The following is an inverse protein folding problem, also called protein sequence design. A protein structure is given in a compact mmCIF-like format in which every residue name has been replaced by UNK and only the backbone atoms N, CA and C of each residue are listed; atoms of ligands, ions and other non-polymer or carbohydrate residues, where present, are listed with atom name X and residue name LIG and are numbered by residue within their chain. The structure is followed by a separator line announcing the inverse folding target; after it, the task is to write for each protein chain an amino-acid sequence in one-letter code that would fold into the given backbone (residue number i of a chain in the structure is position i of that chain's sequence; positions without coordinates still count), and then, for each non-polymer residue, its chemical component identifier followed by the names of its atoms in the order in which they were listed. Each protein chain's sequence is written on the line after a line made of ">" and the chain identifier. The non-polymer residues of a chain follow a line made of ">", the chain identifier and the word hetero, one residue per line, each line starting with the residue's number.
data_IF_221372112795
#
_entry.id   IF_221372112795
#
_cell.length_a   1.000
_cell.length_b   1.000
_cell.length_c   1.000
_cell.angle_alpha   90.00
_cell.angle_beta   90.00
_cell.angle_gamma   90.00
#
_symmetry.space_group_name_H-M   'P 1'
#
loop_
_entity.id
_entity.type
_entity.pdbx_description
1 polymer ?
#
# COMPACT_ATOMS: atom_id res chain seq x y z
N UNK A 1 2.63 23.79 18.39
CA UNK A 1 2.21 25.10 18.66
C UNK A 1 1.69 25.09 20.27
N UNK A 2 1.27 24.13 21.19
CA UNK A 2 1.05 24.10 22.59
C UNK A 2 2.18 24.79 23.48
N UNK A 3 3.23 24.51 23.46
CA UNK A 3 4.33 25.25 24.12
C UNK A 3 4.76 26.54 23.61
N UNK A 4 4.14 26.74 22.30
CA UNK A 4 4.74 28.47 22.19
C UNK A 4 3.18 29.29 22.64
N UNK A 5 2.24 28.58 22.64
CA UNK A 5 0.89 29.04 23.74
C UNK A 5 1.28 29.99 25.06
N UNK A 6 1.61 28.19 25.47
CA UNK A 6 2.11 28.44 27.25
C UNK A 6 3.44 29.41 27.57
N UNK A 7 4.39 29.86 26.36
CA UNK A 7 5.04 31.27 26.69
C UNK A 7 5.05 32.04 26.35
N UNK A 8 3.59 32.21 25.19
CA UNK A 8 3.30 33.48 25.20
C UNK A 8 2.26 33.91 26.39
N UNK A 9 1.25 33.14 27.09
CA UNK A 9 0.63 33.51 28.08
C UNK A 9 1.54 33.66 29.06
N UNK A 10 2.65 33.10 29.80
CA UNK A 10 3.38 33.64 30.92
C UNK A 10 4.11 34.83 30.60
N UNK A 11 4.61 35.35 29.09
CA UNK A 11 5.11 36.09 29.11
C UNK A 11 4.18 37.82 29.10
N UNK A 12 3.05 37.61 28.57
CA UNK A 12 2.10 38.13 28.44
C UNK A 12 1.20 38.26 30.14
N UNK A 13 1.16 37.74 31.31
CA UNK A 13 0.98 38.03 32.66
C UNK A 13 2.16 38.70 33.51
N UNK A 14 3.62 38.24 32.85
CA UNK A 14 4.26 38.92 33.25
C UNK A 14 4.78 40.75 32.99
N UNK A 15 4.24 40.54 31.45
CA UNK A 15 4.24 42.08 31.25
C UNK A 15 3.12 42.95 31.70
N UNK A 16 2.08 42.08 31.99
CA UNK A 16 0.72 43.07 32.28
C UNK A 16 1.00 43.11 34.40
N UNK A 17 1.86 42.32 34.89
CA UNK A 17 2.55 42.68 36.24
C UNK A 17 3.10 44.13 36.14
N UNK A 18 4.03 43.93 34.98
CA UNK A 18 5.06 44.96 35.39
C UNK A 18 4.48 46.44 34.89
N UNK A 19 3.08 46.72 34.45
CA UNK A 19 2.45 47.90 34.17
C UNK A 19 1.74 48.31 34.55
N UNK A 20 1.31 47.54 35.81
CA UNK A 20 0.58 47.68 37.27
C UNK A 20 1.19 49.11 38.04
N UNK A 21 2.76 48.95 37.72
CA UNK A 21 3.60 49.73 38.48
C UNK A 21 3.85 51.39 37.77
N UNK A 22 3.38 51.72 36.32
CA UNK A 22 3.66 52.83 35.89
C UNK A 22 2.35 53.59 35.57
N UNK A 23 2.17 54.96 35.73
CA UNK A 23 0.79 55.64 35.69
C UNK A 23 -0.36 55.34 34.55
N UNK A 24 -1.56 55.62 34.66
CA UNK A 24 -2.45 55.25 33.69
C UNK A 24 -2.34 55.46 32.05
N UNK A 25 -1.89 56.20 31.72
CA UNK A 25 -1.58 56.44 30.28
C UNK A 25 -0.51 55.79 29.40
N UNK A 26 0.14 55.09 30.17
CA UNK A 26 1.00 53.95 29.62
C UNK A 26 0.50 52.64 29.57
N UNK A 27 -0.33 52.33 30.42
CA UNK A 27 -1.25 51.16 30.45
C UNK A 27 -1.89 50.84 29.62
N UNK A 28 -3.00 52.01 28.75
CA UNK A 28 -3.74 51.92 28.13
C UNK A 28 -2.91 51.60 27.16
N UNK A 29 -1.74 52.52 26.26
CA UNK A 29 -1.29 52.35 25.07
C UNK A 29 -0.27 50.81 25.17
N UNK A 30 0.03 50.28 26.06
CA UNK A 30 0.41 48.74 26.58
C UNK A 30 -0.80 47.75 26.15
N UNK A 31 -1.82 48.31 26.45
CA UNK A 31 -2.91 47.04 25.82
C UNK A 31 -3.36 47.50 24.96
N UNK A 32 -3.75 48.30 23.92
CA UNK A 32 -3.90 48.94 22.92
C UNK A 32 -2.91 47.83 21.90
N UNK A 33 -1.26 48.30 22.12
CA UNK A 33 -0.57 47.59 21.52
C UNK A 33 -0.64 45.82 21.87
N UNK A 34 -0.88 45.40 23.06
CA UNK A 34 -1.07 44.06 23.14
C UNK A 34 -2.64 43.62 22.58
N UNK A 35 -3.53 44.65 22.02
CA UNK A 35 -4.71 43.86 21.37
C UNK A 35 -4.34 43.98 19.79
N UNK A 36 -3.53 44.98 19.73
CA UNK A 36 -3.11 44.99 17.72
C UNK A 36 -2.34 44.09 17.43
N UNK A 37 -1.40 43.77 18.63
CA UNK A 37 -0.59 42.13 18.43
C UNK A 37 -0.79 40.94 18.54
N UNK A 38 -2.40 41.07 19.35
CA UNK A 38 -3.07 39.87 19.20
C UNK A 38 -4.31 39.59 17.74
N UNK A 39 -4.01 40.62 17.68
CA UNK A 39 -5.37 40.98 16.22
C UNK A 39 -4.40 40.81 15.09
N UNK A 40 -3.35 41.12 14.82
CA UNK A 40 -2.12 40.81 13.75
C UNK A 40 -1.30 39.33 13.83
N UNK A 41 -1.63 38.85 15.49
CA UNK A 41 -0.88 37.58 15.37
C UNK A 41 -2.46 36.67 15.02
N UNK A 42 -3.67 36.64 15.44
CA UNK A 42 -4.61 36.35 14.68
C UNK A 42 -4.73 36.10 13.41
N UNK A 43 -4.62 37.56 12.41
CA UNK A 43 -4.57 37.48 10.89
C UNK A 43 -3.68 36.51 10.33
N UNK A 44 -2.36 36.54 10.97
CA UNK A 44 -1.23 35.66 10.37
C UNK A 44 -1.73 34.37 10.44
N UNK A 45 -1.49 33.79 11.76
CA UNK A 45 -1.90 32.83 12.05
C UNK A 45 -3.37 32.11 11.26
N UNK A 46 -4.05 32.68 11.39
CA UNK A 46 -5.08 32.47 10.21
C UNK A 46 -5.15 32.35 9.03
N UNK A 47 -4.08 33.27 8.47
CA UNK A 47 -4.03 33.14 6.95
C UNK A 47 -2.74 32.25 6.88
N UNK A 48 -1.96 32.17 7.72
CA UNK A 48 -1.16 30.94 7.83
C UNK A 48 -1.86 29.57 7.75
N UNK A 49 -2.69 29.90 8.46
CA UNK A 49 -3.00 28.36 8.81
C UNK A 49 -4.02 28.06 7.98
N UNK A 50 -4.79 29.06 7.08
CA UNK A 50 -5.58 28.72 6.15
C UNK A 50 -5.17 27.61 4.41
N UNK A 51 -3.32 28.42 4.56
CA UNK A 51 -2.47 28.43 3.58
C UNK A 51 -1.97 26.74 3.72
N UNK A 52 -1.72 26.71 4.88
CA UNK A 52 -1.17 25.64 5.59
C UNK A 52 -2.47 24.17 5.74
N UNK A 53 -3.76 25.17 5.92
CA UNK A 53 -4.64 23.92 5.73
C UNK A 53 -5.06 23.75 4.13
N UNK A 54 -4.59 24.32 3.12
CA UNK A 54 -5.07 23.79 1.73
C UNK A 54 -3.50 23.08 1.20
N UNK A 55 -2.41 23.66 1.50
CA UNK A 55 -1.13 22.85 1.43
C UNK A 55 -1.36 21.03 2.12
N UNK A 56 -1.91 20.79 3.33
CA UNK A 56 -2.22 19.84 3.51
C UNK A 56 -3.41 18.44 3.35
N UNK A 57 -4.54 19.41 2.42
CA UNK A 57 -5.73 19.07 1.99
C UNK A 57 -5.47 18.67 0.71
N UNK A 58 -4.57 18.86 -0.06
CA UNK A 58 -4.40 18.63 -1.44
C UNK A 58 -2.90 18.18 -1.79
N UNK A 59 -2.63 16.78 -2.46
CA UNK A 59 -0.99 16.79 -2.70
C UNK A 59 -1.41 16.55 -4.39
N UNK A 60 -0.59 16.22 -4.95
CA UNK A 60 0.01 15.84 -6.67
C UNK A 60 1.03 15.01 -6.39
N UNK A 61 0.49 13.69 -7.64
CA UNK A 61 1.39 13.03 -7.37
C UNK A 61 1.60 12.11 -9.19
N UNK A 62 2.29 11.77 -9.23
CA UNK A 62 2.71 10.66 -10.70
C UNK A 62 2.25 9.51 -11.01
N UNK A 63 1.16 9.30 -9.94
CA UNK A 63 0.83 7.61 -9.90
C UNK A 63 -0.26 7.52 -8.82
N UNK A 64 -0.86 6.66 -8.79
CA UNK A 64 -2.03 6.27 -7.99
C UNK A 64 -1.92 4.30 -7.29
N UNK A 65 -1.88 3.83 -6.22
CA UNK A 65 -1.94 2.79 -5.64
C UNK A 65 -3.76 2.89 -5.34
N UNK A 66 -4.25 2.15 -5.76
CA UNK A 66 -5.62 1.91 -5.71
C UNK A 66 -5.81 0.24 -5.45
N UNK A 67 -6.67 -0.16 -4.20
CA UNK A 67 -7.27 -1.09 -4.59
C UNK A 67 -8.99 -1.35 -4.42
N UNK A 68 -9.05 -2.70 -4.82
CA UNK A 68 -10.43 -3.07 -4.84
C UNK A 68 -11.16 -2.91 -2.99
N UNK A 69 -9.97 -3.26 -2.24
CA UNK A 69 -10.18 -3.70 -0.48
C UNK A 69 -10.73 -2.58 -0.30
N UNK A 70 -10.81 -2.68 1.08
CA UNK A 70 -10.91 -1.06 2.01
C UNK A 70 -9.38 0.19 2.25
N UNK A 71 -8.82 -0.29 2.14
CA UNK A 71 -7.51 0.25 1.75
C UNK A 71 -7.80 1.63 1.31
N UNK A 72 -7.47 2.85 1.83
CA UNK A 72 -7.53 4.46 1.51
C UNK A 72 -6.59 4.04 0.46
N UNK A 73 -6.90 5.08 -1.02
CA UNK A 73 -5.70 5.17 -2.21
C UNK A 73 -5.07 5.77 -1.82
N UNK A 74 -3.63 6.17 -2.01
CA UNK A 74 -2.17 6.08 -1.96
C UNK A 74 -1.61 7.06 -3.43
N UNK A 75 -1.09 8.07 -3.49
CA UNK A 75 -0.16 8.82 -4.68
C UNK A 75 0.93 8.23 -4.47
N UNK A 76 1.28 7.94 -5.21
CA UNK A 76 3.21 7.26 -6.21
C UNK A 76 3.80 8.42 -6.31
N UNK A 77 4.84 8.94 -6.27
CA UNK A 77 5.89 9.92 -6.67
C UNK A 77 5.14 10.96 -6.54
N UNK A 78 5.37 12.07 -5.55
CA UNK A 78 4.80 13.45 -5.46
C UNK A 78 5.10 14.18 -6.09
N UNK A 79 5.07 14.95 -7.07
CA UNK A 79 5.18 16.38 -7.69
C UNK A 79 4.26 17.38 -7.42
N UNK A 80 5.24 18.77 -7.70
CA UNK A 80 4.78 19.63 -7.82
C UNK A 80 3.00 20.28 -8.78
N UNK A 81 2.59 20.62 -8.31
CA UNK A 81 1.30 21.40 -9.02
C UNK A 81 1.23 22.11 -10.23
N UNK A 82 2.58 22.56 -10.39
CA UNK A 82 2.70 23.65 -11.46
C UNK A 82 3.36 22.67 -12.66
N UNK A 83 3.31 21.52 -12.81
CA UNK A 83 4.27 20.72 -13.91
C UNK A 83 3.04 20.82 -15.25
N UNK A 84 3.20 20.92 -16.63
CA UNK A 84 3.12 20.47 -17.62
C UNK A 84 2.62 19.02 -18.26
N UNK A 85 2.31 18.44 -16.73
CA UNK A 85 1.93 16.57 -16.98
C UNK A 85 0.72 16.33 -16.36
N UNK A 86 0.26 15.40 -16.71
CA UNK A 86 -0.79 14.62 -15.53
C UNK A 86 -0.38 14.75 -14.66
N UNK A 87 -1.42 14.85 -13.52
CA UNK A 87 -1.32 14.14 -12.41
C UNK A 87 -2.44 14.09 -11.69
N UNK A 88 -2.22 13.13 -10.58
CA UNK A 88 -3.13 12.55 -9.49
C UNK A 88 -3.59 13.66 -8.38
N UNK A 89 -4.48 14.35 -8.40
CA UNK A 89 -4.72 14.94 -7.48
C UNK A 89 -5.58 14.40 -6.30
N UNK A 90 -4.95 14.60 -5.07
CA UNK A 90 -5.78 13.78 -3.81
C UNK A 90 -6.13 14.93 -2.66
N UNK A 91 -7.44 14.72 -2.46
CA UNK A 91 -7.55 15.42 -1.08
C UNK A 91 -7.88 15.03 -0.22
N UNK A 92 -7.42 15.67 1.10
CA UNK A 92 -7.74 14.67 2.33
C UNK A 92 -8.18 15.92 3.47
N UNK A 93 -8.65 14.52 4.24
CA UNK A 93 -9.90 15.36 5.31
C UNK A 93 -9.04 15.95 6.29
N UNK A 94 -9.34 16.45 7.50
CA UNK A 94 -8.31 16.94 8.75
C UNK A 94 -7.61 15.94 9.67
N UNK A 95 -8.04 14.71 9.31
CA UNK A 95 -7.60 13.80 9.67
C UNK A 95 -6.22 12.79 8.90
N UNK A 96 -6.27 13.75 7.77
CA UNK A 96 -4.57 13.13 7.08
C UNK A 96 -5.66 12.01 6.33
N UNK A 97 -7.14 11.58 5.82
CA UNK A 97 -7.04 10.73 5.32
C UNK A 97 -8.12 11.17 3.45
N UNK A 98 -7.34 10.53 2.88
CA UNK A 98 -7.77 11.05 1.42
C UNK A 98 -9.80 10.75 1.25
N UNK A 99 -10.20 11.94 0.76
CA UNK A 99 -11.42 11.37 0.48
C UNK A 99 -11.99 11.93 -0.67
N UNK A 100 -11.15 12.51 -1.65
CA UNK A 100 -11.40 12.54 -3.58
C UNK A 100 -10.08 12.07 -3.85
N UNK A 101 -10.00 11.76 -4.76
CA UNK A 101 -8.88 11.23 -5.90
C UNK A 101 -9.55 11.81 -7.33
N UNK A 102 -8.86 12.61 -8.17
CA UNK A 102 -9.17 13.31 -9.38
C UNK A 102 -7.55 12.66 -10.06
N UNK A 103 -8.01 12.69 -11.72
CA UNK A 103 -6.91 12.76 -12.27
C UNK A 103 -6.95 14.05 -12.68
N UNK A 104 -6.17 15.18 -13.16
CA UNK A 104 -5.80 16.41 -13.88
C UNK A 104 -5.15 16.34 -14.74
N UNK A 105 -5.26 16.96 -15.80
CA UNK A 105 -4.93 16.85 -17.51
C UNK A 105 -3.46 17.85 -17.27
N UNK A 106 -2.53 18.45 -18.10
CA UNK A 106 -2.05 19.51 -17.67
C UNK A 106 -2.42 20.72 -18.38
N UNK A 107 -3.89 20.80 -18.72
CA UNK A 107 -4.55 22.09 -18.89
C UNK A 107 -5.56 22.20 -17.57
N UNK A 108 -5.27 21.46 -16.38
CA UNK A 108 -5.73 21.85 -15.55
C UNK A 108 -7.38 21.10 -15.16
N UNK A 109 -7.23 20.49 -16.57
CA UNK A 109 -9.20 19.74 -16.86
C UNK A 109 -9.37 18.76 -16.12
N UNK A 110 -10.03 18.10 -15.44
CA UNK A 110 -9.98 16.43 -14.75
C UNK A 110 -10.17 15.71 -16.20
N UNK A 111 -9.33 14.89 -15.93
CA UNK A 111 -9.37 13.97 -16.91
C UNK A 111 -9.69 12.30 -16.67
N UNK A 112 -10.04 11.43 -17.35
CA UNK A 112 -9.91 9.90 -16.92
C UNK A 112 -9.09 9.62 -16.31
N UNK A 113 -8.86 8.44 -15.09
CA UNK A 113 -8.23 8.11 -14.75
C UNK A 113 -7.34 6.75 -15.79
N UNK A 114 -6.09 6.71 -15.45
CA UNK A 114 -5.70 5.74 -16.73
C UNK A 114 -6.26 4.69 -16.69
N UNK A 115 -6.50 4.08 -18.06
CA UNK A 115 -7.21 2.57 -17.67
C UNK A 115 -8.26 2.41 -17.70
N UNK A 116 -9.31 3.68 -17.01
CA UNK A 116 -10.46 3.80 -16.72
C UNK A 116 -11.62 4.83 -17.32
N UNK A 117 -12.63 4.37 -17.13
CA UNK A 117 -13.93 5.41 -17.41
C UNK A 117 -14.54 6.53 -16.15
N UNK A 118 -13.35 6.56 -15.34
CA UNK A 118 -13.59 6.73 -13.76
C UNK A 118 -12.70 8.29 -13.83
N UNK A 119 -13.28 9.31 -14.21
CA UNK A 119 -12.04 10.80 -13.47
C UNK A 119 -12.27 11.39 -12.41
N UNK A 120 -13.17 10.68 -11.32
CA UNK A 120 -12.81 11.09 -9.70
C UNK A 120 -13.69 9.65 -9.40
N UNK A 121 -13.00 9.60 -8.16
CA UNK A 121 -12.84 8.38 -6.82
C UNK A 121 -13.20 9.29 -5.47
N UNK A 122 -14.33 9.17 -4.42
CA UNK A 122 -14.73 9.64 -3.51
C UNK A 122 -14.73 8.07 -2.46
N UNK A 123 -13.91 8.77 -1.28
CA UNK A 123 -13.94 7.98 -0.02
C UNK A 123 -14.81 8.15 0.76
N UNK A 124 -15.40 7.81 1.70
CA UNK A 124 -16.16 8.07 2.51
C UNK A 124 -15.29 6.91 3.98
N UNK A 125 -15.43 7.47 4.64
CA UNK A 125 -14.69 6.87 6.22
C UNK A 125 -16.11 6.94 7.16
N UNK A 126 -15.95 6.09 8.20
CA UNK A 126 -16.99 5.89 9.54
C UNK A 126 -15.82 6.65 10.52
N UNK A 127 -16.57 6.93 11.82
CA UNK A 127 -16.57 7.59 13.10
C UNK A 127 -14.85 7.01 13.40
N UNK A 128 -14.27 5.57 13.45
CA UNK A 128 -13.21 5.22 13.17
C UNK A 128 -12.10 5.25 12.17
N UNK A 129 -12.31 5.91 11.87
CA UNK A 129 -11.51 6.49 10.19
C UNK A 129 -11.43 5.58 9.27
N UNK A 130 -12.04 4.41 9.16
CA UNK A 130 -12.22 3.52 8.12
C UNK A 130 -12.88 3.19 6.72
N UNK A 131 -12.85 3.03 5.99
CA UNK A 131 -13.31 3.22 4.86
C UNK A 131 -14.17 2.15 4.34
N UNK A 132 -15.69 3.06 4.58
CA UNK A 132 -16.97 2.49 4.21
C UNK A 132 -17.56 2.05 3.12
N UNK A 133 -16.71 3.26 2.35
CA UNK A 133 -17.61 3.12 0.35
C UNK A 133 -16.25 4.35 -0.17
N UNK A 134 -16.15 3.45 -1.82
CA UNK A 134 -15.50 4.33 -2.54
C UNK A 134 -16.49 4.23 -3.63
N UNK A 135 -16.48 5.27 -4.22
CA UNK A 135 -17.90 5.94 -5.19
C UNK A 135 -16.94 6.36 -6.21
N UNK A 136 -17.29 5.85 -7.53
CA UNK A 136 -16.40 6.50 -9.20
C UNK A 136 -17.33 7.17 -10.18
N UNK A 137 -16.86 8.03 -10.18
CA UNK A 137 -17.78 9.28 -10.95
C UNK A 137 -16.85 9.65 -12.56
N UNK A 138 -17.56 9.81 -13.41
CA UNK A 138 -17.31 10.55 -14.90
C UNK A 138 -17.11 12.07 -14.46
N UNK A 139 -16.59 12.71 -15.84
CA UNK A 139 -15.88 14.21 -15.50
C UNK A 139 -16.98 14.70 -15.51
N UNK A 140 -18.16 14.46 -15.58
CA UNK A 140 -19.72 15.04 -14.71
C UNK A 140 -20.42 14.98 -13.63
N UNK A 141 -19.84 14.53 -13.09
CA UNK A 141 -20.13 14.18 -11.45
C UNK A 141 -21.14 12.75 -11.42
N UNK A 142 -21.69 12.26 -12.38
CA UNK A 142 -22.48 10.69 -12.20
C UNK A 142 -21.76 9.88 -11.78
N UNK A 143 -22.04 8.96 -11.19
CA UNK A 143 -22.07 7.43 -11.37
C UNK A 143 -21.08 6.73 -12.67
N UNK A 144 -20.37 6.34 -12.61
CA UNK A 144 -19.14 5.69 -13.64
C UNK A 144 -18.92 4.50 -13.17
N UNK A 145 -18.66 3.57 -13.87
CA UNK A 145 -18.57 1.95 -13.66
C UNK A 145 -16.69 2.09 -14.63
N UNK A 146 -15.72 1.66 -13.24
CA UNK A 146 -14.36 1.67 -13.68
C UNK A 146 -14.35 0.08 -15.04
N UNK A 147 -12.66 -0.21 -15.10
CA UNK A 147 -12.69 -1.15 -16.03
C UNK A 147 -13.26 -2.61 -15.70
N UNK A 148 -13.61 -2.72 -14.85
CA UNK A 148 -14.16 -4.00 -14.31
C UNK A 148 -15.69 -4.04 -13.95
N UNK A 149 -15.71 -2.64 -14.13
CA UNK A 149 -17.61 -2.46 -14.55
C UNK A 149 -18.30 -1.78 -12.77
N UNK A 150 -17.33 -1.54 -12.01
CA UNK A 150 -17.95 -1.30 -11.13
C UNK A 150 -17.92 0.48 -10.80
N UNK A 151 -19.04 0.84 -9.95
CA UNK A 151 -19.14 2.43 -10.05
C UNK A 151 -19.05 2.67 -8.29
N UNK A 152 -19.60 1.88 -7.41
CA UNK A 152 -18.92 1.94 -5.81
C UNK A 152 -18.98 0.45 -4.95
N UNK A 153 -18.10 0.82 -4.01
CA UNK A 153 -18.08 -0.33 -3.61
C UNK A 153 -18.24 -0.69 -1.98
N UNK A 154 -18.71 -0.77 -1.38
CA UNK A 154 -19.19 -0.73 0.34
C UNK A 154 -19.00 -1.47 0.99
N UNK A 155 -18.44 -1.17 2.24
CA UNK A 155 -17.30 -2.31 3.54
C UNK A 155 -18.36 -1.88 4.46
N UNK A 156 -18.44 -3.22 5.26
CA UNK A 156 -19.29 -3.47 6.72
C UNK A 156 -18.04 -3.94 7.57
N UNK A 157 -17.73 -3.41 8.83
CA UNK A 157 -17.23 -4.15 9.71
C UNK A 157 -17.97 -4.66 11.06
N UNK A 158 -17.33 -5.20 11.85
CA UNK A 158 -18.03 -5.47 13.00
C UNK A 158 -17.05 -4.87 13.98
N UNK A 159 -17.74 -4.97 15.43
CA UNK A 159 -17.42 -4.07 16.39
C UNK A 159 -15.78 -3.78 17.22
N UNK A 160 -15.35 -5.23 16.19
CA UNK A 160 -13.53 -5.42 16.66
C UNK A 160 -13.17 -4.71 15.45
N UNK A 161 -13.23 -3.51 14.69
CA UNK A 161 -13.02 -3.31 12.78
C UNK A 161 -12.64 -4.32 12.41
N UNK A 162 -13.03 -5.96 11.78
CA UNK A 162 -12.40 -6.54 11.22
C UNK A 162 -13.62 -6.37 10.09
N UNK A 163 -13.41 -6.13 8.97
CA UNK A 163 -14.38 -6.41 7.72
C UNK A 163 -14.83 -7.37 7.16
N UNK A 164 -16.21 -7.74 7.79
CA UNK A 164 -17.31 -8.70 7.67
C UNK A 164 -18.14 -8.81 6.31
N UNK A 165 -18.34 -8.03 5.50
CA UNK A 165 -18.94 -7.55 4.13
C UNK A 165 -18.06 -6.84 3.25
N UNK A 166 -18.36 -6.69 1.69
CA UNK A 166 -17.79 -6.28 0.85
C UNK A 166 -18.70 -6.06 -0.03
N UNK A 167 -19.37 -5.02 -1.08
CA UNK A 167 -20.54 -5.22 -1.96
C UNK A 167 -19.61 -4.78 -3.02
N UNK A 168 -19.88 -4.92 -4.26
CA UNK A 168 -19.93 -4.38 -5.93
C UNK A 168 -20.98 -3.55 -6.29
N UNK A 169 -21.24 -2.67 -6.74
CA UNK A 169 -22.77 -2.08 -6.96
C UNK A 169 -22.20 -1.75 -8.53
N UNK A 170 -23.03 -1.27 -9.45
CA UNK A 170 -22.69 -0.45 -10.82
C UNK A 170 -23.56 0.78 -10.43
N UNK A 171 -23.69 1.34 -11.57
CA UNK A 171 -23.53 3.10 -11.67
C UNK A 171 -25.03 3.16 -11.31
N UNK A 172 -26.00 2.50 -11.68
CA UNK A 172 -27.26 2.33 -11.27
C UNK A 172 -27.67 1.81 -9.65
N UNK A 173 -26.40 1.52 -8.92
CA UNK A 173 -26.69 0.97 -7.60
C UNK A 173 -27.29 -0.66 -7.05
N UNK A 174 -27.01 -0.96 -8.02
CA UNK A 174 -27.35 -3.12 -8.13
C UNK A 174 -25.69 -3.73 -8.05
N UNK A 175 -25.99 -4.72 -6.90
CA UNK A 175 -24.83 -5.73 -7.48
C UNK A 175 -24.75 -6.02 -8.05
N UNK A 176 -23.55 -5.92 -8.27
CA UNK A 176 -22.62 -6.49 -9.95
C UNK A 176 -21.56 -7.74 -9.50
N UNK A 177 -21.56 -8.69 -10.72
CA UNK A 177 -20.38 -9.34 -10.00
C UNK A 177 -19.11 -9.00 -11.65
N UNK A 178 -18.43 -8.14 -10.67
CA UNK A 178 -17.14 -7.45 -11.52
C UNK A 178 -16.26 -8.17 -12.76
N UNK A 179 -15.86 -8.08 -13.41
CA UNK A 179 -14.36 -9.08 -14.01
C UNK A 179 -13.74 -9.46 -12.70
N UNK A 180 -12.82 -8.94 -12.30
CA UNK A 180 -12.53 -8.93 -10.94
C UNK A 180 -12.79 -7.94 -10.24
N UNK A 181 -12.64 -8.63 -8.59
CA UNK A 181 -12.44 -10.38 -8.10
C UNK A 181 -13.04 -11.48 -9.02
N UNK A 182 -14.72 -11.00 -9.03
CA UNK A 182 -15.21 -11.82 -9.83
C UNK A 182 -16.54 -12.45 -8.86
N UNK A 183 -17.11 -11.46 -8.19
CA UNK A 183 -17.85 -11.49 -6.95
C UNK A 183 -18.37 -10.48 -6.67
N UNK A 184 -19.87 -10.67 -6.84
CA UNK A 184 -20.58 -9.19 -5.88
C UNK A 184 -20.46 -9.03 -4.68
N UNK A 185 -20.30 -9.40 -4.24
CA UNK A 185 -20.19 -9.75 -2.59
C UNK A 185 -19.26 -10.78 -2.15
N UNK A 186 -18.64 -9.99 -1.09
CA UNK A 186 -17.10 -11.15 -0.32
C UNK A 186 -18.23 -10.97 1.42
N UNK A 187 -18.30 -11.68 1.97
CA UNK A 187 -18.94 -11.98 3.18
C UNK A 187 -17.98 -12.86 4.15
N UNK A 188 -17.18 -12.56 5.33
CA UNK A 188 -16.03 -13.01 6.34
C UNK A 188 -16.88 -13.17 7.39
N UNK A 189 -16.46 -14.55 7.99
CA UNK A 189 -16.65 -14.84 9.15
C UNK A 189 -15.34 -15.08 10.28
N UNK A 190 -15.55 -14.74 11.47
CA UNK A 190 -14.72 -14.60 12.71
C UNK A 190 -14.74 -15.61 13.76
N UNK A 191 -13.74 -15.99 14.30
CA UNK A 191 -13.51 -16.92 15.50
C UNK A 191 -13.72 -16.02 16.77
N UNK A 192 -13.56 -16.23 17.76
CA UNK A 192 -13.68 -15.27 19.10
C UNK A 192 -12.29 -14.34 18.97
N UNK A 193 -11.31 -15.43 18.98
CA UNK A 193 -9.81 -14.43 18.73
C UNK A 193 -9.74 -13.52 17.61
N UNK A 194 -10.65 -13.21 16.57
CA UNK A 194 -10.92 -12.25 15.42
C UNK A 194 -9.59 -12.91 14.09
N UNK A 195 -9.84 -14.46 14.35
CA UNK A 195 -9.73 -14.59 12.76
C UNK A 195 -10.09 -15.42 12.00
N UNK A 196 -9.70 -15.39 11.10
CA UNK A 196 -11.41 -15.54 9.53
C UNK A 196 -11.21 -17.09 9.73
N UNK A 197 -12.71 -17.27 9.87
CA UNK A 197 -12.93 -18.64 9.92
C UNK A 197 -13.24 -18.98 8.81
N UNK A 198 -13.97 -18.11 7.84
CA UNK A 198 -14.96 -18.47 6.55
C UNK A 198 -14.93 -17.45 5.72
N UNK A 199 -14.66 -17.38 4.61
CA UNK A 199 -15.12 -16.61 3.07
C UNK A 199 -15.63 -16.78 2.52
N UNK A 200 -16.90 -16.14 2.03
CA UNK A 200 -18.02 -16.76 0.57
C UNK A 200 -17.67 -15.37 0.18
N UNK A 201 -18.18 -15.85 -1.55
CA UNK A 201 -18.09 -15.13 -2.32
C UNK A 201 -19.51 -15.84 -3.19
N UNK A 202 -20.16 -14.03 -3.16
CA UNK A 202 -21.21 -13.98 -3.41
C UNK A 202 -22.24 -13.87 -4.81
N UNK A 203 -22.37 -13.89 -5.98
CA UNK A 203 -23.24 -13.29 -7.20
C UNK A 203 -24.05 -11.87 -6.73
N UNK A 204 -24.50 -11.51 -7.32
CA UNK A 204 -25.57 -9.90 -7.04
C UNK A 204 -26.63 -10.50 -6.14
N UNK A 205 -27.27 -11.86 -6.45
CA UNK A 205 -28.74 -12.26 -5.79
C UNK A 205 -28.31 -12.93 -4.73
N UNK A 206 -27.02 -13.41 -4.25
CA UNK A 206 -26.48 -13.68 -2.52
C UNK A 206 -26.38 -15.37 -2.89
N UNK A 207 -26.26 -15.87 -4.05
CA UNK A 207 -26.20 -16.53 -3.83
C UNK A 207 -24.47 -17.09 -4.05
N UNK A 208 -23.74 -18.38 -3.96
CA UNK A 208 -22.70 -18.70 -4.48
C UNK A 208 -21.77 -18.68 -5.35
N UNK A 209 -20.74 -18.00 -5.54
CA UNK A 209 -20.43 -18.16 -6.93
C UNK A 209 -18.52 -18.23 -7.03
N UNK A 210 -18.04 -18.67 -7.62
CA UNK A 210 -16.85 -18.82 -8.07
C UNK A 210 -16.29 -17.57 -8.49
N UNK A 211 -15.11 -17.18 -7.78
CA UNK A 211 -14.35 -15.98 -8.04
C UNK A 211 -13.21 -15.85 -8.79
N UNK A 212 -12.39 -15.04 -9.58
CA UNK A 212 -11.82 -15.11 -10.78
C UNK A 212 -10.79 -15.53 -10.40
N UNK A 213 -9.98 -16.36 -9.21
CA UNK A 213 -9.01 -16.87 -9.05
C UNK A 213 -9.96 -18.36 -8.75
N UNK A 214 -10.80 -18.88 -8.81
CA UNK A 214 -11.18 -20.25 -8.47
C UNK A 214 -11.66 -20.61 -7.63
N UNK A 215 -12.14 -19.32 -6.71
CA UNK A 215 -12.56 -19.78 -4.96
C UNK A 215 -13.96 -19.82 -4.85
N UNK A 216 -15.06 -20.39 -4.17
CA UNK A 216 -16.15 -20.07 -4.39
C UNK A 216 -16.18 -19.88 -2.40
N UNK A 217 -15.97 -20.86 -1.75
CA UNK A 217 -16.02 -20.50 0.40
C UNK A 217 -14.57 -21.21 0.34
N UNK A 218 -14.18 -20.13 0.90
CA UNK A 218 -12.65 -20.44 1.48
C UNK A 218 -12.43 -20.81 3.28
N UNK A 219 -12.28 -22.22 3.57
CA UNK A 219 -12.35 -21.90 5.50
C UNK A 219 -10.53 -22.10 5.45
N UNK A 220 -10.65 -21.47 6.68
CA UNK A 220 -9.70 -21.64 7.83
C UNK A 220 -9.47 -22.49 8.83
N UNK A 221 -8.91 -22.80 9.51
CA UNK A 221 -8.51 -24.13 10.52
C UNK A 221 -7.57 -23.51 11.36
N UNK A 222 -7.65 -23.44 12.43
CA UNK A 222 -5.86 -22.90 13.31
C UNK A 222 -5.97 -24.19 14.04
N UNK A 223 -4.73 -24.74 14.53
CA UNK A 223 -4.18 -25.81 15.12
C UNK A 223 -3.07 -24.90 16.04
N UNK A 224 -3.56 -24.43 16.57
CA UNK A 224 -2.36 -23.29 17.59
C UNK A 224 -1.27 -24.05 18.82
N UNK A 225 -1.59 -25.45 18.82
CA UNK A 225 -0.80 -26.51 19.36
C UNK A 225 0.30 -26.80 18.05
N UNK A 226 0.39 -26.92 17.44
CA UNK A 226 1.78 -27.18 15.98
C UNK A 226 1.60 -26.42 15.00
N UNK A 227 1.03 -24.91 15.70
CA UNK A 227 0.99 -23.40 14.77
C UNK A 227 0.60 -24.08 13.55
N UNK A 228 -0.32 -24.50 13.32
CA UNK A 228 -0.96 -24.77 11.74
C UNK A 228 -1.69 -23.96 11.72
N UNK A 229 -2.06 -23.31 10.24
CA UNK A 229 -2.76 -22.76 9.17
C UNK A 229 -3.34 -23.70 8.22
N UNK A 230 -4.49 -24.09 8.29
CA UNK A 230 -5.09 -24.91 7.05
C UNK A 230 -5.93 -23.68 6.85
N UNK A 231 -6.18 -23.80 5.43
CA UNK A 231 -6.80 -22.53 4.14
C UNK A 231 -7.50 -23.84 3.05
N UNK A 232 -8.69 -23.75 3.18
CA UNK A 232 -9.13 -25.25 2.16
C UNK A 232 -10.29 -24.17 1.47
N UNK A 233 -10.41 -24.42 0.25
CA UNK A 233 -11.22 -24.22 -0.99
C UNK A 233 -12.19 -24.96 -1.17
N UNK A 234 -13.56 -24.26 -0.94
CA UNK A 234 -14.93 -25.30 -1.25
C UNK A 234 -15.51 -24.86 -2.38
N UNK A 235 -16.63 -25.86 -3.44
CA UNK A 235 -17.58 -25.40 -4.03
C UNK A 235 -18.51 -26.25 -3.75
N UNK A 236 -19.84 -25.73 -3.71
CA UNK A 236 -20.89 -26.40 -3.27
C UNK A 236 -20.75 -27.36 -1.90
N UNK A 237 -19.90 -26.81 -0.72
CA UNK A 237 -19.46 -27.72 0.13
C UNK A 237 -18.22 -28.86 0.06
N UNK A 238 -18.27 -29.40 -1.26
CA UNK A 238 -17.08 -30.46 -1.72
C UNK A 238 -15.60 -29.52 -1.64
N UNK A 239 -14.80 -29.90 -1.36
CA UNK A 239 -13.15 -29.42 -1.51
C UNK A 239 -12.76 -29.42 -2.50
N UNK A 240 -12.69 -28.33 -3.32
CA UNK A 240 -12.06 -27.85 -4.63
C UNK A 240 -10.93 -27.25 -4.85
N UNK A 241 -10.02 -27.76 -6.23
CA UNK A 241 -9.02 -26.95 -6.51
C UNK A 241 -9.39 -25.78 -7.39
N UNK A 242 -8.30 -24.50 -7.02
CA UNK A 242 -8.62 -23.65 -7.86
C UNK A 242 -8.28 -23.38 -8.76
N UNK A 243 -8.12 -21.90 -9.50
CA UNK A 243 -7.30 -22.18 -10.89
C UNK A 243 -5.83 -22.70 -11.26
N UNK A 244 -5.30 -22.64 -10.09
CA UNK A 244 -4.22 -23.57 -10.44
C UNK A 244 -4.15 -25.25 -9.75
N UNK A 245 -5.43 -25.35 -9.21
CA UNK A 245 -5.73 -26.90 -9.22
C UNK A 245 -5.48 -27.25 -7.03
N UNK A 246 -5.37 -25.75 -6.54
CA UNK A 246 -4.84 -26.13 -4.99
C UNK A 246 -6.23 -26.14 -4.48
N UNK A 247 -6.48 -26.98 -4.04
CA UNK A 247 -7.53 -27.31 -2.99
C UNK A 247 -7.03 -26.96 -1.57
N UNK A 248 -6.06 -27.15 -0.95
CA UNK A 248 -5.62 -27.06 0.50
C UNK A 248 -4.48 -26.36 0.55
N UNK A 249 -4.20 -24.88 1.23
CA UNK A 249 -2.74 -24.75 1.50
C UNK A 249 -2.45 -24.66 2.96
N UNK A 250 -1.43 -25.70 3.96
CA UNK A 250 -0.79 -25.37 4.84
C UNK A 250 -0.05 -24.51 5.25
N UNK A 251 -0.05 -24.14 5.89
CA UNK A 251 1.20 -22.82 6.90
C UNK A 251 1.04 -23.04 8.21
N UNK A 252 2.35 -23.51 8.25
CA UNK A 252 3.43 -23.62 9.91
C UNK A 252 3.85 -22.41 9.91
N UNK A 253 4.00 -21.76 11.58
CA UNK A 253 4.38 -20.31 11.71
C UNK A 253 5.25 -20.79 12.94
N UNK A 254 5.84 -20.03 13.48
CA UNK A 254 6.91 -19.88 14.46
C UNK A 254 5.87 -19.65 15.82
N UNK A 255 6.55 -19.70 16.97
CA UNK A 255 5.86 -19.85 17.73
C UNK A 255 5.57 -18.07 18.22
N UNK A 256 6.31 -16.95 17.38
CA UNK A 256 6.08 -15.58 17.34
C UNK A 256 5.07 -15.32 16.14
N UNK A 257 4.19 -16.42 15.89
CA UNK A 257 3.57 -16.15 14.41
C UNK A 257 3.70 -15.89 12.87
N UNK A 258 5.40 -16.22 13.05
CA UNK A 258 6.07 -15.80 11.64
C UNK A 258 5.72 -16.78 10.50
N UNK A 259 5.41 -16.98 9.36
CA UNK A 259 5.65 -17.84 8.64
C UNK A 259 7.05 -18.53 7.93
N UNK A 260 6.79 -19.92 8.51
CA UNK A 260 7.91 -20.83 7.86
C UNK A 260 8.45 -21.26 7.59
N UNK A 261 6.88 -22.28 6.82
CA UNK A 261 6.34 -22.63 5.94
C UNK A 261 5.41 -22.93 5.20
N UNK A 262 5.46 -22.84 3.74
CA UNK A 262 3.61 -23.19 3.51
C UNK A 262 3.53 -24.29 2.21
N UNK A 263 2.95 -25.02 2.19
CA UNK A 263 2.68 -26.28 0.94
C UNK A 263 1.35 -26.53 0.83
N UNK A 264 1.30 -26.52 -0.61
CA UNK A 264 -0.07 -26.17 -1.62
C UNK A 264 -0.26 -28.17 -1.95
N UNK A 265 -1.76 -28.35 -1.61
CA UNK A 265 -2.67 -29.73 -1.78
C UNK A 265 -3.96 -29.61 -2.89
N UNK A 266 -4.28 -30.54 -3.62
CA UNK A 266 -4.86 -30.99 -4.29
C UNK A 266 -5.99 -31.06 -3.81
N UNK A 267 -7.14 -31.70 -4.20
CA UNK A 267 -8.64 -31.59 -3.42
C UNK A 267 -8.29 -33.43 -2.80
N UNK A 268 -7.53 -34.28 -3.62
CA UNK A 268 -7.06 -35.40 -3.33
C UNK A 268 -5.97 -35.61 -2.09
N UNK A 269 -5.35 -33.93 -1.81
CA UNK A 269 -4.67 -34.41 -0.72
C UNK A 269 -2.83 -35.01 -1.41
N UNK A 270 -2.85 -34.70 -2.73
CA UNK A 270 -1.53 -34.51 -3.31
C UNK A 270 -1.21 -33.10 -3.24
N UNK A 271 0.20 -33.33 -3.18
CA UNK A 271 1.08 -31.73 -3.26
C UNK A 271 1.15 -31.73 -4.67
N UNK A 272 0.47 -30.18 -4.51
CA UNK A 272 -0.32 -29.78 -5.79
C UNK A 272 0.69 -28.48 -6.20
N UNK A 273 0.92 -28.01 -7.99
CA UNK A 273 1.86 -26.78 -7.94
C UNK A 273 0.87 -25.55 -7.42
N UNK A 274 1.68 -24.35 -7.11
CA UNK A 274 0.65 -22.97 -7.65
C UNK A 274 0.93 -22.22 -8.05
N UNK A 275 0.41 -21.71 -9.24
CA UNK A 275 0.59 -20.85 -9.84
C UNK A 275 1.58 -21.21 -11.34
N UNK A 276 2.25 -20.63 -12.31
CA UNK A 276 3.21 -20.91 -13.34
C UNK A 276 4.39 -21.28 -13.07
N UNK A 277 5.41 -20.67 -12.07
CA UNK A 277 6.57 -21.13 -11.67
C UNK A 277 6.34 -22.61 -10.83
N UNK A 278 5.24 -23.17 -11.03
CA UNK A 278 5.00 -24.84 -10.35
C UNK A 278 5.67 -24.95 -8.48
N UNK A 279 5.41 -24.14 -7.96
CA UNK A 279 5.97 -23.91 -6.53
C UNK A 279 5.01 -24.60 -5.77
N UNK A 280 5.27 -25.68 -5.09
CA UNK A 280 4.91 -26.70 -4.19
C UNK A 280 4.73 -26.44 -3.02
N UNK A 281 6.27 -25.81 -2.49
CA UNK A 281 6.05 -25.30 -1.14
C UNK A 281 7.02 -24.41 -1.18
N UNK A 282 6.48 -23.57 0.17
CA UNK A 282 8.18 -22.86 0.69
C UNK A 282 8.28 -22.38 1.67
N UNK A 283 9.85 -22.27 1.94
CA UNK A 283 10.42 -22.13 3.38
C UNK A 283 10.64 -20.72 3.29
N UNK A 284 10.35 -20.62 4.61
CA UNK A 284 11.18 -18.86 4.75
C UNK A 284 12.12 -18.74 5.92
N UNK A 285 12.88 -18.12 6.11
CA UNK A 285 13.84 -17.98 7.08
C UNK A 285 13.72 -16.36 7.38
N UNK A 286 13.75 -16.25 9.15
CA UNK A 286 13.49 -15.07 9.51
C UNK A 286 15.13 -14.88 10.52
N UNK A 287 16.05 -13.29 10.61
CA UNK A 287 16.36 -12.76 11.19
C UNK A 287 15.75 -12.70 12.52
N UNK A 288 16.38 -12.82 13.51
CA UNK A 288 15.83 -12.56 15.34
C UNK A 288 15.36 -11.26 15.40
N UNK A 289 15.12 -10.50 14.58
CA UNK A 289 13.91 -9.82 14.55
C UNK A 289 12.62 -9.31 13.83
N UNK A 290 12.48 -10.87 13.32
CA UNK A 290 11.68 -11.15 12.45
C UNK A 290 11.40 -11.00 10.88
N UNK A 291 12.24 -10.67 10.66
CA UNK A 291 12.65 -9.70 9.08
C UNK A 291 12.80 -11.30 7.91
N UNK A 292 12.39 -11.07 6.94
CA UNK A 292 12.61 -12.48 6.23
C UNK A 292 14.03 -11.86 5.94
N UNK A 293 14.55 -13.48 5.70
CA UNK A 293 16.29 -13.32 5.68
C UNK A 293 16.21 -14.27 4.61
N UNK A 294 15.39 -15.14 4.62
CA UNK A 294 15.71 -16.29 3.09
C UNK A 294 14.34 -16.67 2.75
N UNK A 295 13.80 -16.60 1.29
CA UNK A 295 12.84 -17.44 0.72
C UNK A 295 12.97 -18.60 0.01
N UNK A 296 12.75 -19.69 0.16
CA UNK A 296 13.05 -20.94 -0.93
C UNK A 296 11.75 -21.96 -1.26
N UNK A 297 11.98 -21.76 -2.29
CA UNK A 297 10.52 -22.22 -3.58
C UNK A 297 10.95 -23.65 -3.63
N UNK A 298 10.22 -24.73 -3.61
CA UNK A 298 10.56 -26.03 -3.64
C UNK A 298 9.09 -27.03 -4.29
N UNK A 299 9.89 -27.32 -5.12
CA UNK A 299 8.61 -28.51 -6.30
C UNK A 299 8.28 -29.40 -5.56
N UNK A 300 7.49 -30.35 -6.30
CA UNK A 300 6.79 -31.67 -5.58
C UNK A 300 7.60 -32.35 -4.94
N UNK A 301 8.98 -32.61 -4.75
CA UNK A 301 9.82 -33.41 -4.14
C UNK A 301 10.64 -32.65 -2.88
N UNK A 302 10.10 -31.49 -2.88
CA UNK A 302 10.42 -30.73 -1.67
C UNK A 302 12.39 -29.96 -1.82
N UNK A 303 12.88 -30.37 -3.31
CA UNK A 303 13.82 -29.77 -3.50
C UNK A 303 13.65 -28.87 -4.28
N UNK A 304 14.92 -27.52 -4.31
CA UNK A 304 14.43 -26.49 -5.16
C UNK A 304 13.81 -26.27 -6.39
N UNK A 305 13.26 -25.36 -6.60
CA UNK A 305 12.11 -25.33 -7.90
C UNK A 305 13.33 -25.30 -9.06
N UNK A 306 12.78 -26.37 -9.96
CA UNK A 306 14.34 -26.28 -10.87
C UNK A 306 13.59 -25.79 -12.68
N UNK A 307 13.06 -24.64 -12.30
CA UNK A 307 12.89 -23.65 -13.61
C UNK A 307 13.06 -22.60 -14.11
N UNK A 308 13.25 -23.01 -15.58
CA UNK A 308 13.90 -21.54 -16.63
C UNK A 308 13.80 -20.76 -16.42
N UNK A 309 12.47 -20.03 -15.88
CA UNK A 309 12.20 -18.94 -15.65
C UNK A 309 11.63 -18.52 -14.46
N UNK A 310 11.82 -19.32 -13.35
CA UNK A 310 12.01 -18.14 -12.10
C UNK A 310 13.17 -19.07 -11.08
N UNK A 311 14.31 -17.86 -10.68
CA UNK A 311 14.78 -18.30 -9.26
C UNK A 311 14.46 -19.13 -7.96
N UNK A 312 14.64 -19.93 -7.74
CA UNK A 312 14.38 -20.69 -6.20
C UNK A 312 14.56 -20.48 -5.08
N UNK A 313 15.65 -19.38 -5.16
CA UNK A 313 15.71 -18.99 -3.50
C UNK A 313 15.87 -17.17 -4.06
N UNK A 314 15.66 -16.83 -2.65
CA UNK A 314 15.94 -14.92 -2.27
C UNK A 314 16.20 -14.77 -0.99
N UNK A 315 17.71 -14.28 -1.11
CA UNK A 315 17.96 -13.94 0.12
C UNK A 315 18.34 -12.46 0.29
N UNK A 316 17.78 -12.25 1.69
CA UNK A 316 17.79 -10.55 1.71
C UNK A 316 18.79 -10.41 3.14
N UNK A 317 19.69 -9.37 3.07
CA UNK A 317 20.69 -8.59 4.62
C UNK A 317 19.50 -7.54 4.75
N UNK A 318 19.77 -7.01 5.96
CA UNK A 318 19.80 -5.81 6.36
C UNK A 318 20.60 -5.18 7.11
N UNK A 319 21.15 -3.80 6.95
CA UNK A 319 22.05 -2.87 8.47
C UNK A 319 21.03 -3.50 9.39
N UNK A 320 22.44 -2.14 10.08
CA UNK A 320 22.00 -3.03 11.98
C UNK A 320 20.56 -1.89 12.27
N UNK A 321 19.93 -1.08 11.18
CA UNK A 321 19.19 -0.17 11.60
C UNK A 321 17.92 -1.06 11.25
N UNK A 322 17.97 -2.33 10.57
CA UNK A 322 16.91 -2.74 9.72
C UNK A 322 16.44 -2.66 8.62
N UNK A 323 17.05 -1.63 7.79
CA UNK A 323 16.95 -1.60 6.90
C UNK A 323 17.56 -2.34 5.30
N UNK A 324 16.89 -2.69 4.48
CA UNK A 324 17.66 -3.52 3.53
C UNK A 324 18.96 -2.78 3.00
N UNK A 325 19.87 -3.79 2.80
CA UNK A 325 21.17 -3.82 2.41
C UNK A 325 21.55 -4.28 1.35
N UNK A 326 21.15 -5.17 0.84
CA UNK A 326 21.62 -6.40 -0.32
C UNK A 326 20.49 -7.74 -0.23
N UNK A 327 20.23 -7.56 -1.88
CA UNK A 327 19.63 -9.08 -2.15
C UNK A 327 20.30 -9.74 -3.46
N UNK A 328 19.57 -11.42 -3.81
CA UNK A 328 20.45 -12.00 -4.35
C UNK A 328 18.77 -13.08 -4.55
N UNK A 329 18.97 -13.14 -6.00
CA UNK A 329 18.02 -14.22 -6.64
C UNK A 329 18.83 -15.61 -6.64
N UNK A 330 18.29 -16.89 -6.55
CA UNK A 330 19.33 -17.78 -6.99
C UNK A 330 18.71 -18.87 -7.37
N UNK A 331 19.43 -19.88 -8.80
CA UNK A 331 18.53 -20.68 -9.24
C UNK A 331 18.96 -22.01 -8.36
N UNK A 332 18.33 -22.83 -8.70
CA UNK A 332 18.08 -24.22 -7.72
C UNK A 332 19.55 -24.99 -7.66
N UNK A 333 20.98 -24.50 -8.47
CA UNK A 333 21.92 -25.12 -8.37
C UNK A 333 22.57 -24.10 -7.13
N UNK A 334 21.67 -23.11 -6.82
CA UNK A 334 22.98 -22.17 -5.80
C UNK A 334 23.64 -21.20 -6.56
N UNK A 335 23.86 -21.22 -7.98
CA UNK A 335 24.04 -19.82 -8.10
C UNK A 335 23.64 -18.62 -8.69
N UNK A 336 23.90 -17.25 -9.14
CA UNK A 336 23.33 -16.56 -8.92
C UNK A 336 22.27 -16.59 -10.20
N UNK A 337 20.67 -15.81 -10.26
CA UNK A 337 19.93 -16.34 -11.29
C UNK A 337 18.95 -14.88 -11.26
N UNK A 338 19.05 -14.32 -12.75
CA UNK A 338 18.13 -13.64 -13.04
C UNK A 338 16.38 -13.09 -12.62
N UNK A 339 16.39 -12.48 -12.22
CA UNK A 339 15.16 -12.33 -12.02
C UNK A 339 14.13 -12.03 -12.97
N UNK A 340 13.25 -12.89 -13.67
CA UNK A 340 12.51 -12.34 -15.15
C UNK A 340 11.56 -11.02 -14.62
N UNK A 341 10.98 -10.71 -13.67
CA UNK A 341 10.19 -10.15 -13.69
C UNK A 341 10.81 -8.58 -12.69
N UNK A 342 12.33 -8.98 -12.63
CA UNK A 342 13.23 -7.78 -12.45
C UNK A 342 14.23 -7.36 -13.12
N UNK A 343 14.70 -8.20 -13.55
CA UNK A 343 15.61 -7.97 -14.56
C UNK A 343 17.22 -7.39 -14.05
N UNK A 344 17.30 -8.73 -12.72
CA UNK A 344 18.54 -8.56 -11.92
C UNK A 344 18.52 -9.87 -11.61
N UNK A 345 20.01 -10.22 -10.83
CA UNK A 345 20.04 -11.25 -9.66
C UNK A 345 20.64 -10.79 -8.49
N UNK A 346 21.11 -9.44 -8.72
CA UNK A 346 21.70 -8.81 -7.07
C UNK A 346 21.41 -7.80 -7.46
N UNK A 347 20.90 -6.87 -5.92
CA UNK A 347 20.21 -5.58 -5.65
C UNK A 347 21.23 -5.37 -4.55
N UNK A 348 21.65 -4.09 -4.30
CA UNK A 348 22.55 -3.46 -3.20
C UNK A 348 21.63 -2.07 -3.08
N UNK A 349 21.47 -1.76 -1.87
CA UNK A 349 21.05 -0.68 -1.31
C UNK A 349 21.64 0.21 -0.63
N UNK A 350 22.44 1.28 -0.69
CA UNK A 350 23.17 2.17 -0.08
C UNK A 350 22.69 3.58 0.47
N UNK A 351 22.63 3.52 2.07
CA UNK A 351 21.89 5.03 2.74
C UNK A 351 23.14 5.94 3.05
N UNK A 352 22.71 6.81 3.45
CA UNK A 352 23.29 8.17 3.87
C UNK A 352 23.73 7.93 5.76
N UNK A 353 24.55 8.74 6.13
CA UNK A 353 24.30 8.88 7.43
C UNK A 353 23.55 9.43 8.41
N UNK A 354 21.93 10.19 8.00
CA UNK A 354 20.86 10.04 8.11
C UNK A 354 19.89 8.64 7.81
N UNK A 355 20.04 7.75 7.75
CA UNK A 355 19.54 6.81 7.15
C UNK A 355 18.62 6.78 5.96
N UNK A 356 18.80 7.77 5.28
CA UNK A 356 17.65 8.03 3.38
C UNK A 356 18.61 7.37 2.72
N UNK A 357 17.80 6.54 1.72
CA UNK A 357 18.35 5.77 0.68
C UNK A 357 19.16 6.99 -0.15
N UNK A 358 20.49 6.88 -0.46
CA UNK A 358 21.53 7.42 -1.47
C UNK A 358 21.30 6.78 -2.65
N UNK A 359 21.86 5.74 -2.51
CA UNK A 359 21.98 4.55 -3.91
C UNK A 359 21.32 2.90 -4.13
N UNK A 360 21.17 2.68 -5.57
CA UNK A 360 20.77 1.40 -5.80
C UNK A 360 21.69 0.92 -7.06
N UNK A 361 22.34 -0.32 -6.83
CA UNK A 361 22.73 -1.10 -7.94
C UNK A 361 22.83 -2.35 -8.04
N UNK A 362 21.79 -2.81 -9.10
CA UNK A 362 21.94 -3.68 -9.58
C UNK A 362 22.97 -4.85 -10.85
N UNK A 363 22.72 -6.33 -10.30
CA UNK A 363 23.77 -6.89 -11.51
C UNK A 363 23.05 -7.78 -11.68
N UNK A 364 23.44 -8.41 -13.27
CA UNK A 364 22.88 -9.77 -13.61
C UNK A 364 23.58 -10.82 -13.21
N UNK A 365 22.74 -12.25 -13.48
CA UNK A 365 23.38 -13.60 -12.70
C UNK A 365 25.05 -13.72 -13.02
N UNK A 366 25.56 -12.67 -14.28
CA UNK A 366 27.00 -13.08 -14.52
C UNK A 366 28.18 -12.07 -14.04
N UNK A 367 27.41 -11.34 -13.15
CA UNK A 367 27.94 -10.38 -12.21
C UNK A 367 28.46 -8.73 -13.23
N UNK A 368 27.39 -8.87 -14.22
CA UNK A 368 27.59 -7.61 -15.03
C UNK A 368 26.69 -6.95 -14.28
N UNK A 369 26.59 -5.38 -14.23
CA UNK A 369 25.62 -4.24 -14.66
C UNK A 369 24.13 -4.68 -15.07
N UNK A 370 23.40 -4.67 -14.39
CA UNK A 370 21.75 -5.29 -15.20
C UNK A 370 21.89 -3.59 -15.71
N UNK A 371 20.73 -3.84 -16.88
CA UNK A 371 20.16 -2.70 -17.65
C UNK A 371 20.16 -1.39 -16.83
N UNK A 372 19.35 -1.85 -15.67
CA UNK A 372 19.59 -0.21 -14.53
C UNK A 372 20.25 -0.45 -13.63
N UNK A 373 21.39 -0.07 -13.62
CA UNK A 373 22.57 -0.90 -12.61
C UNK A 373 22.97 0.31 -11.56
N UNK A 374 22.33 1.60 -11.83
CA UNK A 374 22.60 2.58 -10.43
C UNK A 374 21.48 3.70 -10.51
N UNK A 375 20.97 3.38 -9.38
CA UNK A 375 19.97 4.99 -8.84
C UNK A 375 20.67 5.52 -8.18
N UNK A 376 20.49 6.93 -8.06
CA UNK A 376 20.76 8.06 -7.09
C UNK A 376 19.72 9.22 -6.36
N UNK A 377 19.48 9.00 -5.00
CA UNK A 377 18.68 9.55 -4.14
C UNK A 377 19.16 11.08 -4.23
N UNK A 378 18.12 12.14 -3.18
CA UNK A 378 18.60 12.86 -2.81
C UNK A 378 18.95 12.74 -1.29
N UNK A 379 19.33 13.72 -0.43
CA UNK A 379 19.31 13.14 1.07
C UNK A 379 18.03 13.34 1.57
N UNK A 380 16.72 13.74 1.29
CA UNK A 380 15.23 13.35 1.54
C UNK A 380 14.82 12.14 0.72
N UNK A 381 15.75 10.92 0.04
CA UNK A 381 15.04 9.86 -0.18
C UNK A 381 14.32 10.45 -1.98
N UNK A 382 14.49 11.26 -2.06
CA UNK A 382 13.97 11.81 -3.56
C UNK A 382 14.48 10.94 -4.94
N UNK A 383 13.80 10.41 -5.61
CA UNK A 383 14.52 9.65 -7.33
C UNK A 383 15.64 11.23 -7.59
N UNK A 384 16.27 10.79 -8.48
CA UNK A 384 17.12 11.89 -9.04
C UNK A 384 17.94 11.83 -10.40
N UNK A 385 18.26 10.66 -10.38
CA UNK A 385 19.10 10.11 -11.85
C UNK A 385 18.64 8.73 -11.63
N UNK A 386 18.98 8.00 -12.91
CA UNK A 386 18.70 6.35 -13.51
C UNK A 386 19.93 6.54 -14.10
N UNK A 387 21.10 5.48 -14.21
CA UNK A 387 22.29 5.19 -14.64
C UNK A 387 21.79 4.15 -15.46
N UNK A 388 21.77 3.93 -16.89
CA UNK A 388 21.35 3.00 -17.40
C UNK A 388 22.75 2.62 -18.47
N UNK A 389 23.24 1.22 -18.46
CA UNK A 389 23.96 0.98 -19.03
C UNK A 389 23.23 0.18 -20.35
N UNK A 390 23.58 0.57 -21.61
CA UNK A 390 23.39 0.24 -23.06
C UNK A 390 24.57 -1.23 -23.03
N UNK A 391 23.67 -2.53 -24.09
CA UNK A 391 24.65 -3.43 -24.15
C UNK A 391 26.07 -3.18 -25.09
N UNK A 392 25.75 -2.00 -25.92
CA UNK A 392 27.37 -1.33 -26.30
C UNK A 392 28.38 -1.18 -25.41
N UNK A 393 28.27 -1.47 -24.04
CA UNK A 393 29.49 -0.21 -22.91
C UNK A 393 29.04 1.04 -22.73
N UNK A 394 28.00 1.87 -23.63
CA UNK A 394 27.88 3.32 -23.47
C UNK A 394 26.82 3.51 -21.95
N UNK A 395 26.96 4.37 -21.42
CA UNK A 395 26.19 4.89 -20.25
C UNK A 395 25.18 6.07 -20.50
N UNK A 396 23.55 6.01 -20.18
CA UNK A 396 22.85 6.91 -20.14
C UNK A 396 22.65 7.70 -18.96
N UNK A 397 22.76 8.64 -18.56
CA UNK A 397 22.18 9.51 -17.23
C UNK A 397 20.73 9.87 -17.78
N UNK A 398 19.72 9.49 -17.23
CA UNK A 398 18.37 10.25 -17.45
C UNK A 398 18.15 10.86 -15.64
N UNK A 399 17.71 12.38 -15.81
CA UNK A 399 17.31 13.00 -15.16
C UNK A 399 15.92 12.82 -15.23
N UNK A 400 15.25 12.77 -13.57
CA UNK A 400 13.92 12.16 -13.70
C UNK A 400 12.97 13.70 -13.89
N UNK A 401 13.45 14.89 -14.03
CA UNK A 401 13.08 15.87 -14.47
C UNK A 401 12.81 16.33 -16.38
N UNK A 402 12.82 15.45 -16.99
CA UNK A 402 13.34 15.54 -18.36
C UNK A 402 12.35 14.37 -18.96
#
# INVERSE_FOLDING_TARGET
>A
MRSVWNTLKTNLFAMLRYVWSYSGTLAMLSLMLGVLGMGLYHLIVKDIGEEYRHLRTVRHYSGLYNTAGPEPPRGLGPVNAAGDSPCIHIEYNDAGQPTRVVCMGADGLVQLLPGSRVAEQLVKYDENGRVVAKHNKDAAGHPAADAHGVASREFVYNDFGMLINSVAKDAGGKKIVPRMPGYAEQQVYYDAHNRPTEVRHLDGTGKPITNAAGENTVRYQYDDAHQLITRSNYENGVLHGNKQGVAVKKTHTTADGLIHHSQHYSAQGEPTPNGADGEVSRLVEHSPSGRIKRVRLCGQNGQPLQQSRSCSEHVLRSNAAGLPEWECFNGADGHPCDNPALGYAEHVWEYDDAGALAREYFWDAAGNPAPVYEKRYSGQGAFRHVLSLHTDGSTELRRCDE
#
